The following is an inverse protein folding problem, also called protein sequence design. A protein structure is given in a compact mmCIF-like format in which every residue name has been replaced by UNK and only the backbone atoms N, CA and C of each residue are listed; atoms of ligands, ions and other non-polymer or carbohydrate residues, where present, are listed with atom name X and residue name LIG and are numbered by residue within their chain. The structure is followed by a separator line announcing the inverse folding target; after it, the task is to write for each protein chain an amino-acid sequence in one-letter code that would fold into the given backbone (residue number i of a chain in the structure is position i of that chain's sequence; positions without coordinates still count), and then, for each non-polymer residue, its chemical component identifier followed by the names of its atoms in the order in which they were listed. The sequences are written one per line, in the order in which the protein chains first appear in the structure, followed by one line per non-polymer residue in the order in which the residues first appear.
data_IF_485954238233
#
_entry.id   IF_485954238233
#
_cell.length_a   1.000
_cell.length_b   1.000
_cell.length_c   1.000
_cell.angle_alpha   90.00
_cell.angle_beta   90.00
_cell.angle_gamma   90.00
#
_symmetry.space_group_name_H-M   'P 1'
#
loop_
_entity.id
_entity.type
_entity.pdbx_description
1 polymer ?
#
# COMPACT_ATOMS: atom_id res chain seq x y z
N UNK A 1 -18.96 -16.58 9.00
CA UNK A 1 -17.94 -15.53 8.37
C UNK A 1 -17.83 -15.64 6.88
N UNK A 2 -18.96 -15.03 5.99
CA UNK A 2 -18.29 -14.58 5.00
C UNK A 2 -16.73 -14.24 4.48
N UNK A 3 -16.41 -14.82 3.47
CA UNK A 3 -15.16 -15.13 3.34
C UNK A 3 -14.81 -13.26 2.38
N UNK A 4 -13.68 -12.70 2.52
CA UNK A 4 -13.77 -11.47 2.04
C UNK A 4 -13.76 -11.57 0.52
N UNK A 5 -14.30 -10.78 -0.04
CA UNK A 5 -14.78 -10.39 -1.72
C UNK A 5 -13.47 -10.81 -2.57
N UNK A 6 -12.63 -9.78 -1.77
CA UNK A 6 -10.79 -9.83 -2.66
C UNK A 6 -10.16 -10.73 -1.95
N UNK A 7 -9.35 -11.21 -1.89
CA UNK A 7 -7.82 -11.57 -1.21
C UNK A 7 -7.11 -10.40 -1.08
N UNK A 8 -6.21 -10.78 -0.32
CA UNK A 8 -4.74 -9.56 -0.33
C UNK A 8 -3.91 -10.21 -1.43
N UNK A 9 -3.71 -11.28 -1.81
CA UNK A 9 -2.90 -12.23 -3.08
C UNK A 9 -3.68 -11.35 -4.32
N UNK A 10 -4.98 -10.95 -4.81
CA UNK A 10 -5.40 -10.18 -5.54
C UNK A 10 -4.96 -8.66 -5.48
N UNK A 11 -5.07 -8.30 -4.33
CA UNK A 11 -4.45 -6.83 -4.49
C UNK A 11 -3.31 -7.00 -4.47
N UNK A 12 -2.57 -7.67 -4.38
CA UNK A 12 -1.05 -7.64 -4.90
C UNK A 12 -0.83 -7.58 -5.91
N UNK A 13 -1.15 -8.87 -6.31
CA UNK A 13 -1.43 -8.46 -8.15
C UNK A 13 -1.82 -7.20 -9.17
N UNK A 14 -2.47 -6.76 -8.40
CA UNK A 14 -3.33 -5.43 -9.44
C UNK A 14 -2.37 -4.44 -8.88
N UNK A 15 -0.83 -4.45 -7.90
CA UNK A 15 -0.57 -3.49 -7.63
C UNK A 15 -1.12 -2.65 -6.44
N UNK A 16 -2.10 -2.49 -5.65
CA UNK A 16 -2.69 -1.29 -4.85
C UNK A 16 -1.92 -1.42 -3.43
N UNK A 17 -0.57 -1.78 -3.78
CA UNK A 17 0.22 -1.86 -2.06
C UNK A 17 0.77 -0.48 -2.83
N UNK A 18 1.34 -0.58 -4.09
CA UNK A 18 1.63 1.02 -4.42
C UNK A 18 1.45 2.24 -3.72
N UNK A 19 1.97 2.69 -2.79
CA UNK A 19 1.41 4.10 -3.00
C UNK A 19 2.52 5.02 -3.61
N UNK A 20 2.15 6.76 -2.95
CA UNK A 20 2.99 8.16 -3.50
C UNK A 20 4.84 7.77 -3.57
N UNK A 21 5.49 8.61 -4.12
CA UNK A 21 6.92 9.08 -3.96
C UNK A 21 6.62 9.97 -2.21
N UNK A 22 8.33 9.61 -1.93
CA UNK A 22 8.91 9.64 -0.54
C UNK A 22 8.36 11.02 -0.15
N UNK A 23 8.55 11.92 -1.25
CA UNK A 23 8.32 13.48 -1.48
C UNK A 23 7.25 13.98 -1.06
N UNK A 24 6.20 13.33 -1.68
CA UNK A 24 4.64 13.82 -2.17
C UNK A 24 3.97 13.10 -1.28
N UNK A 25 4.40 12.53 0.16
CA UNK A 25 3.38 12.28 1.20
C UNK A 25 2.67 13.12 2.00
N UNK A 26 1.40 12.26 2.86
CA UNK A 26 1.05 12.83 4.09
C UNK A 26 1.76 12.13 5.24
N UNK A 27 2.43 12.80 5.91
CA UNK A 27 2.82 12.77 7.40
C UNK A 27 1.87 11.70 8.33
N UNK A 28 0.12 11.84 7.92
CA UNK A 28 -0.49 11.15 8.79
C UNK A 28 -0.97 9.92 7.97
N UNK A 29 -0.70 9.47 6.81
CA UNK A 29 -0.58 8.25 6.24
C UNK A 29 0.70 7.04 7.06
N UNK A 30 1.72 7.91 7.95
CA UNK A 30 3.04 7.03 8.72
C UNK A 30 2.68 5.82 8.94
N UNK A 31 0.76 5.34 9.61
CA UNK A 31 1.05 3.93 10.39
C UNK A 31 0.29 2.68 9.43
N UNK A 32 -0.06 3.65 8.03
CA UNK A 32 -0.44 2.79 7.33
C UNK A 32 0.71 2.40 6.21
N UNK A 33 1.74 2.79 6.19
CA UNK A 33 3.36 2.88 4.91
C UNK A 33 3.98 1.43 6.27
N UNK A 34 4.14 0.56 5.03
CA UNK A 34 4.92 -0.65 5.25
C UNK A 34 6.21 -0.20 5.48
N UNK A 35 6.55 0.56 4.15
CA UNK A 35 7.81 0.76 3.81
C UNK A 35 8.27 1.78 2.47
N UNK A 36 9.35 2.01 2.12
CA UNK A 36 9.86 2.95 1.08
C UNK A 36 10.82 1.93 0.28
N UNK A 37 10.58 1.66 -1.45
CA UNK A 37 11.24 1.20 -2.27
C UNK A 37 11.60 1.79 -3.52
N UNK A 38 12.72 1.91 -4.20
CA UNK A 38 13.24 3.10 -5.15
C UNK A 38 12.31 4.32 -5.12
N UNK A 39 11.81 5.29 -3.95
CA UNK A 39 11.14 6.03 -3.90
C UNK A 39 9.79 6.10 -3.86
N UNK A 40 9.12 4.98 -3.91
CA UNK A 40 7.72 5.12 -3.60
C UNK A 40 7.47 4.46 -2.37
N UNK A 41 6.51 4.47 -1.83
CA UNK A 41 5.86 4.08 -0.62
C UNK A 41 5.09 2.64 -0.83
N UNK A 42 5.76 1.72 0.14
CA UNK A 42 4.66 0.38 -0.01
C UNK A 42 3.56 1.01 1.19
N UNK A 43 2.76 0.71 1.08
CA UNK A 43 1.52 0.50 2.00
C UNK A 43 1.51 -0.20 2.75
#
# INVERSE_FOLDING_TARGET
MAAPVVTMQHLLEAGAHFGHQTHRWNPRMKPYIFGARNGIHIL
#
